data_IF_520569192676
#
_entry.id   IF_520569192676
#
_cell.length_a   1.000
_cell.length_b   1.000
_cell.length_c   1.000
_cell.angle_alpha   90.00
_cell.angle_beta   90.00
_cell.angle_gamma   90.00
#
_symmetry.space_group_name_H-M   'P 1'
#
loop_
_entity.id
_entity.type
_entity.pdbx_description
1 polymer ?
#
# COMPACT_ATOMS: atom_id res chain seq x y z
N UNK A 1 -10.30 -6.51 -11.56
CA UNK A 1 -10.55 -5.63 -10.18
C UNK A 1 -9.53 -4.67 -11.25
N UNK A 2 -9.84 -3.35 -11.21
CA UNK A 2 -8.97 -2.01 -11.77
C UNK A 2 -7.79 -1.69 -10.56
N UNK A 3 -6.69 -1.90 -10.78
CA UNK A 3 -5.93 -2.24 -10.10
C UNK A 3 -5.48 -0.51 -9.44
N UNK A 4 -5.37 0.07 -10.66
CA UNK A 4 -5.05 2.02 -10.96
C UNK A 4 -6.06 2.55 -9.57
N UNK A 5 -7.24 2.36 -10.15
CA UNK A 5 -8.43 2.67 -8.85
C UNK A 5 -8.70 2.53 -7.51
N UNK A 6 -8.27 1.23 -7.06
CA UNK A 6 -8.49 0.12 -6.19
C UNK A 6 -7.19 0.86 -5.34
N UNK A 7 -5.92 1.03 -5.53
CA UNK A 7 -4.86 1.44 -5.56
C UNK A 7 -4.44 3.09 -4.95
N UNK A 8 -5.70 3.98 -6.18
CA UNK A 8 -5.70 5.30 -5.42
C UNK A 8 -6.63 5.03 -4.23
N UNK A 9 -7.80 4.42 -4.35
CA UNK A 9 -9.01 4.56 -3.13
C UNK A 9 -7.77 4.11 -1.44
N UNK A 10 -7.04 3.82 -2.05
CA UNK A 10 -6.28 2.93 -0.39
C UNK A 10 -5.32 4.21 -0.18
N UNK A 11 -4.58 4.98 -1.33
CA UNK A 11 -3.85 5.52 -1.36
C UNK A 11 -4.57 7.14 -0.57
N UNK A 12 -5.48 7.71 -1.33
CA UNK A 12 -6.47 8.64 -0.57
C UNK A 12 -6.94 8.39 1.17
N UNK A 13 -6.93 7.32 1.25
CA UNK A 13 -7.71 6.86 2.86
C UNK A 13 -6.30 7.09 3.72
N UNK A 14 -5.27 6.37 3.91
CA UNK A 14 -3.90 5.65 4.40
C UNK A 14 -3.10 7.31 4.44
N UNK A 15 -3.10 8.03 3.15
CA UNK A 15 -1.81 8.88 2.94
C UNK A 15 -2.33 10.32 2.70
N UNK A 16 -3.24 10.25 2.57
CA UNK A 16 -4.06 12.06 2.25
C UNK A 16 -3.30 13.13 1.17
N UNK A 17 -3.16 13.96 1.32
CA UNK A 17 -2.58 15.01 0.78
C UNK A 17 -2.78 15.16 -0.56
N UNK A 18 -1.58 15.15 -1.44
CA UNK A 18 -1.58 15.29 -2.94
C UNK A 18 -2.88 14.28 -3.70
N UNK A 19 -2.33 13.08 -2.81
CA UNK A 19 -2.95 11.85 -3.35
C UNK A 19 -4.35 11.94 -3.64
N UNK A 20 -5.47 12.83 -2.60
CA UNK A 20 -6.71 13.01 -3.22
C UNK A 20 -7.13 13.69 -3.93
N UNK A 21 -6.05 14.78 -4.98
CA UNK A 21 -6.45 15.32 -5.92
C UNK A 21 -5.59 15.01 -7.39
N UNK A 22 -5.84 13.53 -7.30
CA UNK A 22 -5.28 12.84 -8.45
C UNK A 22 -6.43 12.01 -8.59
N UNK A 23 -6.70 11.53 -10.45
CA UNK A 23 -7.80 10.37 -10.57
C UNK A 23 -6.74 9.33 -10.68
N UNK A 24 -7.66 8.36 -10.95
CA UNK A 24 -7.34 7.28 -11.19
C UNK A 24 -6.68 6.47 -12.89
N UNK A 25 -6.95 7.47 -13.31
CA UNK A 25 -6.03 7.54 -14.51
C UNK A 25 -4.65 8.32 -15.03
N UNK A 26 -4.42 9.08 -13.86
CA UNK A 26 -3.14 10.01 -13.52
C UNK A 26 -2.18 9.06 -12.49
N UNK A 27 -2.69 8.31 -11.26
CA UNK A 27 -1.94 7.21 -10.80
C UNK A 27 -1.18 6.43 -11.46
N UNK A 28 0.33 6.42 -11.00
CA UNK A 28 1.39 5.39 -11.79
C UNK A 28 1.03 3.86 -10.58
N UNK A 29 0.89 3.41 -11.49
CA UNK A 29 0.97 1.89 -10.94
C UNK A 29 1.47 0.62 -10.84
N UNK A 30 2.68 0.14 -11.02
CA UNK A 30 3.71 -1.02 -11.29
C UNK A 30 4.00 -2.13 -10.19
N UNK A 31 3.19 -2.79 -11.28
CA UNK A 31 3.65 -4.35 -10.32
C UNK A 31 5.36 -4.85 -10.29
N UNK A 32 5.46 -5.08 -9.00
CA UNK A 32 7.00 -5.38 -8.61
C UNK A 32 6.52 -7.08 -8.60
N UNK A 33 5.89 -7.41 -8.21
CA UNK A 33 5.40 -8.98 -7.68
C UNK A 33 4.00 -9.73 -7.76
N UNK A 34 3.71 -10.90 -8.39
CA UNK A 34 2.62 -10.70 -8.90
C UNK A 34 2.15 -12.76 -8.66
N UNK A 35 3.14 -13.11 -7.28
CA UNK A 35 2.74 -14.60 -6.93
C UNK A 35 0.90 -14.35 -6.08
N UNK A 36 0.52 -15.46 -5.85
CA UNK A 36 -0.38 -15.57 -5.81
C UNK A 36 -0.75 -15.51 -4.14
N UNK A 37 0.14 -15.65 -3.73
CA UNK A 37 -0.05 -15.21 -2.25
C UNK A 37 0.22 -14.03 -1.54
N UNK A 38 1.06 -12.92 -2.40
CA UNK A 38 1.90 -11.66 -2.20
C UNK A 38 2.07 -10.81 -3.19
N UNK A 39 1.02 -9.83 -3.49
CA UNK A 39 1.29 -9.08 -4.63
C UNK A 39 1.77 -7.74 -3.95
N UNK A 40 2.74 -7.20 -4.84
CA UNK A 40 3.38 -5.89 -4.50
C UNK A 40 3.46 -4.72 -5.33
N UNK A 41 3.20 -4.11 -5.32
CA UNK A 41 2.25 -2.52 -6.15
C UNK A 41 3.00 -1.31 -5.91
N UNK A 42 4.15 -1.17 -6.49
CA UNK A 42 4.94 0.65 -6.74
C UNK A 42 3.84 1.35 -6.99
N UNK A 43 3.34 2.30 -6.24
CA UNK A 43 2.11 3.23 -6.53
C UNK A 43 2.98 5.05 -6.57
N UNK A 44 2.85 5.43 -7.32
CA UNK A 44 3.37 6.73 -6.94
C UNK A 44 2.31 7.91 -7.40
N UNK A 45 2.18 8.95 -7.43
CA UNK A 45 2.02 10.91 -7.90
C UNK A 45 2.17 10.94 -9.53
N UNK A 46 2.10 11.30 -10.10
CA UNK A 46 2.15 11.08 -11.99
C UNK A 46 3.07 12.41 -11.73
N UNK A 47 4.35 12.53 -12.24
CA UNK A 47 5.08 13.52 -13.00
C UNK A 47 3.98 14.81 -12.81
N UNK A 48 5.14 15.62 -12.63
CA UNK A 48 4.51 17.40 -12.26
C UNK A 48 3.34 17.22 -10.74
N UNK A 49 2.93 16.47 -10.52
CA UNK A 49 2.25 16.43 -9.35
C UNK A 49 2.71 16.19 -7.85
N UNK A 50 3.63 17.14 -7.11
CA UNK A 50 4.60 17.08 -5.76
C UNK A 50 3.55 17.23 -4.20
N UNK A 51 4.02 16.37 -3.82
CA UNK A 51 3.42 16.30 -2.24
C UNK A 51 3.47 17.89 -2.17
N UNK A 52 2.07 17.83 -0.86
CA UNK A 52 1.54 19.34 -0.42
C UNK A 52 2.57 19.35 0.47
N UNK A 53 2.77 18.61 1.34
CA UNK A 53 2.87 18.42 3.29
C UNK A 53 3.96 16.98 3.08
N UNK A 54 3.57 15.89 4.17
CA UNK A 54 4.77 15.22 4.35
C UNK A 54 4.66 14.08 4.05
N UNK A 55 3.74 13.63 3.40
CA UNK A 55 3.33 12.80 2.38
C UNK A 55 4.29 12.49 1.58
N UNK A 56 4.71 11.01 1.16
CA UNK A 56 5.36 10.34 0.18
C UNK A 56 4.87 10.59 -1.32
N UNK A 57 5.73 10.89 -1.95
CA UNK A 57 5.42 10.72 -3.82
C UNK A 57 5.18 9.28 -4.51
N UNK A 58 5.71 8.03 -3.57
CA UNK A 58 6.28 7.05 -3.98
C UNK A 58 5.51 5.82 -2.53
N UNK A 59 5.20 4.54 -2.72
CA UNK A 59 4.67 4.06 -1.76
C UNK A 59 4.37 2.81 -2.41
N UNK A 60 5.14 1.74 -1.46
CA UNK A 60 4.94 -0.23 -1.67
C UNK A 60 3.32 -0.57 -1.50
N UNK A 61 2.41 -1.10 -2.17
CA UNK A 61 1.16 -1.40 -1.63
C UNK A 61 0.92 -3.05 -1.72
N UNK A 62 1.12 -3.69 -0.46
CA UNK A 62 1.02 -4.86 -0.60
C UNK A 62 -0.27 -5.38 -0.38
N UNK A 63 -0.37 -6.36 -1.47
CA UNK A 63 -1.99 -7.36 -1.58
C UNK A 63 -1.82 -8.66 -0.76
N UNK A 64 -2.34 -9.09 -0.29
CA UNK A 64 -2.20 -10.09 0.37
C UNK A 64 -3.32 -11.57 -0.38
N UNK A 65 -2.79 -11.99 -1.23
CA UNK A 65 -3.43 -12.76 -2.02
C UNK A 65 -4.16 -14.22 -1.77
N UNK A 66 -4.82 -15.30 -2.71
CA UNK A 66 -6.08 -16.34 -2.23
C UNK A 66 -4.80 -17.47 -1.69
N UNK A 67 -5.62 -18.03 -0.73
CA UNK A 67 -5.11 -18.28 0.40
C UNK A 67 -4.64 -18.17 1.22
N UNK A 68 -4.46 -16.99 1.51
CA UNK A 68 -4.03 -16.40 3.25
C UNK A 68 -4.94 -16.16 4.20
N UNK A 69 -6.27 -16.12 3.56
CA UNK A 69 -7.44 -16.02 4.45
C UNK A 69 -8.00 -17.12 5.13
N UNK A 70 -7.01 -18.46 5.57
CA UNK A 70 -7.57 -19.28 6.13
C UNK A 70 -8.09 -19.07 7.75
N UNK A 71 -9.41 -19.05 8.20
CA UNK A 71 -9.67 -19.02 9.77
C UNK A 71 -9.05 -20.04 10.04
N UNK A 72 -8.38 -18.79 11.24
CA UNK A 72 -7.30 -18.98 12.18
C UNK A 72 -5.64 -18.70 11.99
N UNK A 73 -5.67 -18.10 10.67
CA UNK A 73 -4.15 -18.00 10.20
C UNK A 73 -3.40 -16.73 11.42
N UNK A 74 -3.26 -16.71 12.44
CA UNK A 74 -2.23 -15.35 13.00
C UNK A 74 -1.40 -14.91 12.26
N UNK A 75 -0.48 -15.59 11.22
CA UNK A 75 0.70 -14.90 11.33
C UNK A 75 0.63 -13.70 10.28
N UNK A 76 -0.63 -13.71 9.59
CA UNK A 76 -0.84 -11.63 9.10
C UNK A 76 -0.88 -10.63 9.97
N UNK A 77 -1.59 -11.19 11.33
CA UNK A 77 -1.76 -10.48 12.11
C UNK A 77 -0.12 -10.02 13.09
N UNK A 78 0.47 -11.26 13.22
CA UNK A 78 2.21 -11.35 13.47
C UNK A 78 2.75 -10.60 12.49
N UNK A 79 2.98 -10.92 11.60
CA UNK A 79 3.61 -10.00 10.05
C UNK A 79 3.46 -8.58 10.21
N UNK A 80 2.09 -8.31 10.71
CA UNK A 80 1.53 -6.75 10.70
C UNK A 80 2.54 -6.24 11.60
N UNK A 81 2.35 -6.74 12.87
CA UNK A 81 2.67 -6.13 14.29
C UNK A 81 4.11 -6.41 14.10
N UNK A 82 4.72 -6.99 13.40
CA UNK A 82 6.03 -6.87 12.88
C UNK A 82 6.67 -5.99 12.13
N UNK A 83 5.72 -5.47 11.11
CA UNK A 83 6.14 -4.31 10.26
C UNK A 83 6.02 -3.23 11.05
N UNK A 84 5.10 -3.12 12.09
CA UNK A 84 4.41 -1.99 12.77
C UNK A 84 5.81 -1.47 13.51
N UNK A 85 6.17 -2.86 14.77
CA UNK A 85 7.27 -2.21 15.47
C UNK A 85 8.84 -2.12 14.66
N UNK A 86 8.99 -2.96 13.49
CA UNK A 86 10.13 -2.31 12.97
C UNK A 86 10.27 -0.90 12.00
N UNK A 87 9.05 -0.39 11.74
CA UNK A 87 8.57 0.96 10.98
C UNK A 87 8.73 1.60 12.33
N UNK A 88 8.40 1.65 13.98
CA UNK A 88 8.07 2.84 14.63
C UNK A 88 9.46 2.66 15.51
N UNK A 89 10.35 1.68 14.82
CA UNK A 89 11.82 2.02 15.26
C UNK A 89 13.07 2.44 14.51
N UNK A 90 12.05 2.38 13.29
CA UNK A 90 13.22 2.73 12.91
C UNK A 90 13.85 1.76 11.50
N UNK A 91 13.82 0.46 11.37
CA UNK A 91 14.29 -0.96 11.02
C UNK A 91 13.87 -0.97 10.54
N UNK A 92 12.86 -0.62 9.64
CA UNK A 92 12.37 -1.18 8.12
C UNK A 92 11.58 0.15 7.28
N UNK A 93 10.62 -0.25 6.41
CA UNK A 93 9.97 0.98 5.94
C UNK A 93 9.13 1.29 6.81
N UNK A 94 8.67 2.70 6.33
CA UNK A 94 7.23 3.09 7.44
C UNK A 94 6.07 2.80 6.55
N UNK A 95 5.77 2.63 7.58
CA UNK A 95 4.10 1.81 7.73
C UNK A 95 3.18 2.92 7.43
N UNK A 96 2.19 2.89 6.30
CA UNK A 96 1.35 4.24 6.17
C UNK A 96 -0.12 4.02 6.64
N UNK A 97 -0.29 2.21 6.49
CA UNK A 97 -2.12 2.17 6.77
C UNK A 97 -1.50 0.26 6.78
N UNK A 98 -2.98 0.14 7.18
CA UNK A 98 -3.27 -1.60 7.33
C UNK A 98 -4.40 -1.72 7.04
N UNK A 99 -5.42 -2.78 6.31
CA UNK A 99 -6.38 -2.87 6.00
C UNK A 99 -6.58 -4.50 5.36
N UNK A 100 -8.24 -4.50 5.85
CA UNK A 100 -7.85 -6.45 5.28
C UNK A 100 -7.49 -6.97 3.99
N UNK A 101 -6.67 -7.30 4.06
CA UNK A 101 -6.40 -7.71 2.57
C UNK A 101 -4.76 -7.37 2.24
N UNK A 102 -4.05 -6.13 2.97
CA UNK A 102 -2.73 -5.93 2.84
C UNK A 102 -2.24 -4.76 3.70
N UNK A 103 -1.29 -4.06 3.29
CA UNK A 103 -0.82 -2.97 3.90
C UNK A 103 -0.51 -2.08 2.85
#
# INVERSE_FOLDING_TARGET
>A
MNVPRYALDICKRFITGQWENITSDEIVVKQLSGGFTNQIYHCSLPEGREPVANEPRHVLLRLYGIGTTIPGDNYKVTDTLITLLMSERGLGPKLYGVFPGGR
#
